data_IF_907429565769
#
_entry.id   IF_907429565769
#
_cell.length_a   1.000
_cell.length_b   1.000
_cell.length_c   1.000
_cell.angle_alpha   90.00
_cell.angle_beta   90.00
_cell.angle_gamma   90.00
#
_symmetry.space_group_name_H-M   'P 1'
#
loop_
_entity.id
_entity.type
_entity.pdbx_description
1 polymer ?
#
# COMPACT_ATOMS: atom_id res chain seq x y z
N UNK A 1 8.35 -16.05 -4.52
CA UNK A 1 8.24 -15.34 -3.64
C UNK A 1 6.46 -14.53 -4.27
N UNK A 2 5.32 -15.18 -3.23
CA UNK A 2 4.00 -14.80 -3.49
C UNK A 2 3.66 -13.25 -3.85
N UNK A 3 3.31 -12.92 -4.78
CA UNK A 3 2.48 -11.64 -5.20
C UNK A 3 1.00 -11.47 -4.88
N UNK A 4 0.90 -9.96 -4.44
CA UNK A 4 -0.78 -9.27 -4.18
C UNK A 4 -0.94 -8.48 -4.79
N UNK A 5 -2.26 -8.48 -5.25
CA UNK A 5 -2.63 -7.16 -5.88
C UNK A 5 -2.96 -6.31 -4.76
N UNK A 6 -2.49 -4.65 -5.09
CA UNK A 6 -3.07 -4.01 -4.21
C UNK A 6 -3.19 -2.53 -5.00
N UNK A 7 -4.57 -1.61 -4.27
CA UNK A 7 -4.84 -0.65 -4.58
C UNK A 7 -4.04 1.08 -3.97
N UNK A 8 -4.00 1.49 -4.63
CA UNK A 8 -2.89 2.63 -4.39
C UNK A 8 -4.01 4.08 -4.36
N UNK A 9 -4.32 4.94 -3.46
CA UNK A 9 -5.18 6.17 -3.42
C UNK A 9 -4.82 6.93 -2.59
N UNK A 10 -4.28 8.23 -3.34
CA UNK A 10 -3.95 9.24 -2.59
C UNK A 10 -4.99 10.01 -3.10
N UNK A 11 -5.36 11.33 -2.01
CA UNK A 11 -6.49 11.91 -1.60
C UNK A 11 -6.52 13.19 -2.91
N UNK A 12 -5.63 13.35 -3.84
CA UNK A 12 -5.55 13.54 -5.21
C UNK A 12 -4.20 13.37 -6.00
N UNK A 13 -3.83 13.54 -7.00
CA UNK A 13 -3.52 13.19 -7.91
C UNK A 13 -1.47 13.88 -7.39
N UNK A 14 -1.20 14.59 -6.73
CA UNK A 14 -0.29 15.23 -5.82
C UNK A 14 0.03 14.39 -5.14
N UNK A 15 -0.70 13.85 -4.19
CA UNK A 15 -0.83 13.48 -2.89
C UNK A 15 -0.23 11.38 -3.47
N UNK A 16 -1.04 10.94 -4.61
CA UNK A 16 -0.96 9.79 -5.05
C UNK A 16 0.96 9.72 -5.61
N UNK A 17 0.81 11.07 -6.57
CA UNK A 17 2.42 11.27 -6.71
C UNK A 17 3.58 10.91 -5.99
N UNK A 18 3.19 11.50 -4.56
CA UNK A 18 3.67 11.77 -3.69
C UNK A 18 4.26 10.50 -2.79
N UNK A 19 3.42 9.17 -3.08
CA UNK A 19 3.02 8.18 -2.81
C UNK A 19 4.58 7.23 -3.38
N UNK A 20 4.24 7.82 -4.65
CA UNK A 20 5.42 7.05 -5.58
C UNK A 20 6.83 7.40 -5.58
N UNK A 21 7.13 8.27 -5.52
CA UNK A 21 8.20 9.24 -5.18
C UNK A 21 9.17 8.64 -3.39
N UNK A 22 8.06 9.08 -3.02
CA UNK A 22 8.53 8.47 -1.35
C UNK A 22 8.68 7.05 -1.57
N UNK A 23 8.00 6.25 -2.37
CA UNK A 23 7.80 4.67 -2.44
C UNK A 23 9.82 4.17 -3.08
N UNK A 24 9.87 5.20 -3.98
CA UNK A 24 10.74 4.55 -4.97
C UNK A 24 11.99 5.22 -4.19
N UNK A 25 12.35 6.27 -3.64
CA UNK A 25 13.33 6.98 -2.54
C UNK A 25 13.82 5.81 -1.32
N UNK A 26 12.80 5.60 -0.78
CA UNK A 26 13.23 4.69 0.74
C UNK A 26 13.35 3.12 -0.15
N UNK A 27 12.67 2.65 -1.15
CA UNK A 27 13.00 1.05 -1.72
C UNK A 27 13.08 1.55 -2.95
N UNK A 28 14.33 1.60 -3.55
CA UNK A 28 14.72 1.59 -4.82
C UNK A 28 14.49 0.72 -6.02
N UNK A 29 14.78 -0.44 -5.28
CA UNK A 29 15.20 -2.03 -5.64
C UNK A 29 13.11 -2.50 -5.92
N UNK A 30 12.20 -2.10 -4.89
CA UNK A 30 10.89 -2.59 -5.11
C UNK A 30 10.30 -1.61 -6.07
N UNK A 31 10.22 -2.66 -7.04
CA UNK A 31 9.28 -1.51 -8.35
C UNK A 31 7.42 -2.09 -8.15
N UNK A 32 7.08 -1.44 -8.38
CA UNK A 32 5.72 -1.45 -8.28
C UNK A 32 4.96 -2.10 -9.73
N UNK A 33 4.23 -2.80 -9.52
CA UNK A 33 4.26 -3.34 -11.43
C UNK A 33 2.71 -2.65 -11.75
N UNK A 34 2.88 -1.83 -12.13
CA UNK A 34 1.44 -1.14 -12.59
C UNK A 34 0.43 -2.41 -13.65
N UNK A 35 -0.96 -2.33 -12.67
CA UNK A 35 -1.52 -2.89 -13.14
C UNK A 35 -3.20 -1.85 -14.29
N UNK A 36 -4.00 -2.54 -14.76
CA UNK A 36 -5.08 -1.72 -15.34
C UNK A 36 -5.91 -0.60 -13.81
N UNK A 37 -5.71 0.48 -14.59
CA UNK A 37 -6.33 1.79 -13.34
C UNK A 37 -5.27 1.90 -12.02
N UNK A 38 -5.89 1.98 -10.72
CA UNK A 38 -5.27 2.23 -9.34
C UNK A 38 -4.30 0.83 -8.77
N UNK A 39 -4.71 -0.23 -9.27
CA UNK A 39 -3.75 -1.56 -9.10
C UNK A 39 -2.31 -1.96 -9.43
N UNK A 40 -1.68 -2.00 -8.52
CA UNK A 40 -0.18 -2.58 -8.78
C UNK A 40 0.11 -4.25 -7.89
N UNK A 41 0.86 -4.85 -8.78
CA UNK A 41 1.21 -5.87 -8.18
C UNK A 41 2.81 -5.81 -7.49
N UNK A 42 2.81 -6.03 -5.71
CA UNK A 42 3.71 -6.15 -5.16
C UNK A 42 4.19 -7.52 -4.36
N UNK A 43 4.97 -7.55 -4.10
CA UNK A 43 5.59 -8.81 -3.07
C UNK A 43 4.87 -8.54 -1.93
N UNK A 44 4.21 -9.88 -1.08
CA UNK A 44 3.40 -9.88 -0.20
C UNK A 44 3.42 -9.31 0.84
N UNK A 45 5.79 -9.13 1.17
CA UNK A 45 5.86 -8.54 2.33
C UNK A 45 6.38 -6.86 2.13
N UNK A 46 6.15 -6.49 1.19
CA UNK A 46 6.10 -5.05 0.82
C UNK A 46 4.83 -4.46 1.41
N UNK A 47 3.89 -4.95 1.32
CA UNK A 47 2.72 -3.93 1.63
C UNK A 47 2.55 -3.71 2.61
N UNK A 48 3.15 -3.71 4.25
CA UNK A 48 3.62 -3.39 5.56
C UNK A 48 4.00 -2.11 5.10
N UNK A 49 5.06 -1.99 4.62
CA UNK A 49 6.20 -0.64 4.33
C UNK A 49 4.80 -0.05 3.57
N UNK A 50 4.00 -0.59 2.12
CA UNK A 50 3.87 0.37 1.37
C UNK A 50 2.31 1.20 2.13
N UNK A 51 1.67 0.04 2.64
CA UNK A 51 0.90 1.19 4.01
C UNK A 51 1.35 2.76 4.36
N UNK A 52 2.28 1.76 4.99
CA UNK A 52 3.02 3.00 6.18
C UNK A 52 3.70 4.37 4.88
N UNK A 53 4.52 4.26 4.27
CA UNK A 53 4.44 5.04 3.06
C UNK A 53 3.04 5.85 2.61
N UNK A 54 2.49 5.02 1.95
CA UNK A 54 0.84 5.73 1.84
C UNK A 54 0.73 6.43 3.07
N UNK A 55 0.70 6.33 3.92
CA UNK A 55 -0.17 6.88 5.14
C UNK A 55 1.03 8.15 5.52
N UNK A 56 1.95 8.42 5.36
CA UNK A 56 3.19 9.17 5.32
C UNK A 56 2.46 9.87 4.49
N UNK A 57 2.38 10.15 3.52
CA UNK A 57 1.81 11.04 2.06
C UNK A 57 0.61 11.30 1.99
N UNK A 58 -0.17 11.16 3.11
CA UNK A 58 -1.68 11.47 2.95
C UNK A 58 -2.57 10.49 2.17
N UNK A 59 -2.55 9.50 1.95
CA UNK A 59 -3.07 8.09 0.85
C UNK A 59 -2.97 7.31 1.64
N UNK A 60 -3.80 6.06 0.65
CA UNK A 60 -4.20 4.39 1.83
C UNK A 60 -3.23 3.65 0.09
N UNK A 61 -2.90 2.79 1.17
CA UNK A 61 -2.65 1.07 -0.10
C UNK A 61 -3.48 -0.24 0.98
N UNK A 62 -4.16 -0.46 0.13
CA UNK A 62 -5.25 -1.64 0.36
C UNK A 62 -5.07 -2.89 -0.39
N UNK A 63 -5.03 -3.92 -0.24
CA UNK A 63 -5.24 -5.18 -0.65
C UNK A 63 -6.81 -5.72 -1.62
N UNK A 64 -6.34 -6.39 -2.73
CA UNK A 64 -7.37 -5.93 -4.03
C UNK A 64 -7.73 -7.45 -4.80
N UNK A 65 -8.66 -8.34 -4.49
CA UNK A 65 -9.96 -7.43 -4.14
C UNK A 65 -10.17 -7.54 -2.42
N UNK A 66 -10.75 -5.96 -2.62
CA UNK A 66 -10.85 -5.50 -1.10
C UNK A 66 -11.77 -6.64 -0.25
N UNK A 67 -11.19 -7.69 0.34
CA UNK A 67 -12.39 -8.35 1.31
C UNK A 67 -12.28 -7.78 2.45
N UNK A 68 -13.63 -7.75 3.01
CA UNK A 68 -13.50 -6.65 4.49
C UNK A 68 -13.91 -7.01 5.57
N UNK A 69 -13.36 -8.87 5.64
CA UNK A 69 -13.35 -9.87 6.80
C UNK A 69 -11.64 -9.59 7.05
N UNK A 70 -10.34 -9.29 6.24
CA UNK A 70 -9.29 -8.80 6.70
C UNK A 70 -9.56 -7.80 7.60
N UNK A 71 -9.96 -6.41 7.40
CA UNK A 71 -9.69 -5.23 8.72
C UNK A 71 -9.44 -5.97 9.98
N UNK A 72 -10.33 -6.54 10.34
CA UNK A 72 -10.48 -6.55 11.62
C UNK A 72 -9.28 -7.57 11.88
N UNK A 73 -8.40 -8.27 11.47
CA UNK A 73 -7.27 -8.97 11.88
C UNK A 73 -5.91 -7.37 11.92
N UNK A 74 -5.92 -6.84 11.12
CA UNK A 74 -5.06 -5.62 11.43
C UNK A 74 -5.47 -4.62 12.24
N UNK A 75 -6.94 -4.03 12.49
CA UNK A 75 -7.30 -3.66 13.60
C UNK A 75 -7.01 -3.86 15.11
N UNK A 76 -6.63 -5.11 15.32
CA UNK A 76 -6.32 -5.92 16.81
C UNK A 76 -5.07 -6.40 16.55
N UNK A 77 -3.97 -6.28 15.60
CA UNK A 77 -2.80 -6.09 15.80
C UNK A 77 -2.00 -4.59 15.80
N UNK A 78 -3.17 -3.62 15.26
CA UNK A 78 -2.33 -2.45 15.48
C UNK A 78 -3.21 -1.53 16.86
N UNK A 79 -3.81 -2.19 17.47
CA UNK A 79 -4.58 -1.82 18.86
C UNK A 79 -4.05 -2.16 20.14
N UNK A 80 -3.12 -3.09 20.08
CA UNK A 80 -2.42 -3.90 21.12
C UNK A 80 -1.33 -3.19 21.65
N UNK A 81 -1.16 -1.85 21.04
CA UNK A 81 -0.11 -0.66 22.05
C UNK A 81 -0.62 0.92 22.47
N UNK A 82 -1.51 0.27 23.59
CA UNK A 82 -1.40 1.50 23.93
C UNK A 82 -1.68 1.01 25.80
#
# INVERSE_FOLDING_TARGET
MAKTRVEIIGKNDYWLNAIFVEWDYQYPERKLEPQQGRYYLIENEWLADLQTVARQCFGEALLAPHDPGRRQLFRRLFAAQH
#
